data_IF_756584583383
#
_entry.id   IF_756584583383
#
_cell.length_a   1.000
_cell.length_b   1.000
_cell.length_c   1.000
_cell.angle_alpha   90.00
_cell.angle_beta   90.00
_cell.angle_gamma   90.00
#
_symmetry.space_group_name_H-M   'P 1'
#
loop_
_entity.id
_entity.type
_entity.pdbx_description
1 polymer ?
#
# COMPACT_ATOMS: atom_id res chain seq x y z
N UNK A 1 15.68 9.29 -4.61
CA UNK A 1 14.26 9.97 -4.35
C UNK A 1 13.42 8.91 -5.42
N UNK A 2 12.28 8.74 -4.98
CA UNK A 2 11.16 7.85 -5.68
C UNK A 2 11.12 8.35 -6.90
N UNK A 3 10.93 7.01 -7.79
CA UNK A 3 10.39 7.78 -9.61
C UNK A 3 9.52 8.31 -9.45
N UNK A 4 8.38 8.60 -8.71
CA UNK A 4 7.02 8.85 -8.67
C UNK A 4 7.30 10.25 -8.30
N UNK A 5 8.48 10.75 -7.00
CA UNK A 5 8.32 12.45 -7.15
C UNK A 5 9.15 12.86 -7.48
N UNK A 6 10.20 12.09 -8.30
CA UNK A 6 11.06 13.08 -9.65
C UNK A 6 9.82 13.20 -10.84
N UNK A 7 8.41 12.45 -10.45
CA UNK A 7 7.32 12.45 -12.16
C UNK A 7 6.81 13.64 -11.42
N UNK A 8 6.54 13.40 -10.15
CA UNK A 8 5.68 14.48 -9.92
C UNK A 8 6.52 16.21 -10.01
N UNK A 9 7.73 16.36 -9.65
CA UNK A 9 8.72 17.85 -9.96
C UNK A 9 8.61 18.06 -11.32
N UNK A 10 8.64 17.03 -12.10
CA UNK A 10 9.12 17.54 -13.49
C UNK A 10 7.68 17.89 -14.36
N UNK A 11 6.22 17.11 -13.64
CA UNK A 11 4.77 17.66 -13.84
C UNK A 11 4.82 19.04 -13.31
N UNK A 12 5.30 19.46 -12.55
CA UNK A 12 5.29 20.67 -11.85
C UNK A 12 5.46 21.53 -12.80
N UNK A 13 7.23 21.58 -13.13
CA UNK A 13 7.98 22.45 -14.05
C UNK A 13 7.68 22.55 -15.01
N UNK A 14 6.86 21.56 -15.99
CA UNK A 14 6.11 21.58 -17.09
C UNK A 14 4.80 22.71 -17.46
N UNK A 15 4.20 22.40 -15.77
CA UNK A 15 2.90 23.06 -15.61
C UNK A 15 3.18 24.40 -15.52
N UNK A 16 4.33 25.05 -14.94
CA UNK A 16 4.53 25.83 -14.75
C UNK A 16 5.41 26.79 -15.84
N UNK A 17 5.84 25.49 -16.78
CA UNK A 17 6.23 26.30 -18.02
C UNK A 17 5.15 26.66 -19.23
N UNK A 18 4.35 26.11 -18.96
CA UNK A 18 2.38 26.23 -19.50
C UNK A 18 1.90 27.12 -19.18
N UNK A 19 1.79 27.83 -17.61
CA UNK A 19 1.37 28.94 -17.66
C UNK A 19 2.13 30.11 -18.01
N UNK A 20 3.23 30.13 -17.90
CA UNK A 20 4.61 31.20 -18.81
C UNK A 20 4.13 31.64 -19.96
N UNK A 21 2.83 30.75 -21.01
CA UNK A 21 3.03 30.52 -22.17
C UNK A 21 1.66 30.07 -22.58
N UNK A 22 0.49 30.70 -21.62
CA UNK A 22 -0.76 30.66 -21.79
C UNK A 22 -1.05 31.87 -21.86
N UNK A 23 -1.68 31.84 -23.33
CA UNK A 23 -2.39 33.14 -23.73
C UNK A 23 -4.02 33.67 -23.89
N UNK A 24 -4.68 31.94 -22.83
CA UNK A 24 -6.02 32.59 -21.81
C UNK A 24 -5.84 32.09 -20.39
N UNK A 25 -6.81 33.28 -19.78
CA UNK A 25 -6.22 33.26 -18.30
C UNK A 25 -7.14 31.87 -17.71
N UNK A 26 -7.98 31.42 -18.08
CA UNK A 26 -8.33 30.14 -17.54
C UNK A 26 -7.52 28.86 -17.62
N UNK A 27 -6.41 29.15 -18.50
CA UNK A 27 -5.61 27.99 -19.18
C UNK A 27 -4.25 28.43 -18.04
N UNK A 28 -4.19 29.38 -17.62
CA UNK A 28 -2.90 30.15 -16.87
C UNK A 28 -3.25 29.50 -15.80
N UNK A 29 -4.97 29.89 -14.92
CA UNK A 29 -4.98 29.47 -13.39
C UNK A 29 -4.98 27.86 -13.47
N UNK A 30 -5.63 27.37 -14.70
CA UNK A 30 -5.74 25.25 -14.30
C UNK A 30 -4.15 25.50 -14.17
N UNK A 31 -3.59 25.67 -14.85
CA UNK A 31 -1.87 25.28 -15.20
C UNK A 31 -0.77 25.33 -13.98
N UNK A 32 -1.61 26.29 -13.24
CA UNK A 32 -0.88 27.34 -11.95
C UNK A 32 -1.23 26.39 -10.20
N UNK A 33 -2.87 25.77 -10.81
CA UNK A 33 -3.38 25.32 -9.90
C UNK A 33 -2.59 23.59 -10.15
N UNK A 34 -2.17 22.76 -11.28
CA UNK A 34 -2.24 21.68 -11.59
C UNK A 34 -0.57 22.10 -11.13
N UNK A 35 0.48 22.85 -11.33
CA UNK A 35 1.62 22.90 -10.85
C UNK A 35 1.60 22.86 -8.95
N UNK A 36 0.88 23.77 -8.39
CA UNK A 36 1.03 23.58 -6.78
C UNK A 36 0.56 22.44 -6.66
N UNK A 37 -0.69 21.50 -6.98
CA UNK A 37 -0.97 20.22 -6.92
C UNK A 37 0.73 19.37 -7.01
N UNK A 38 1.41 19.23 -8.16
CA UNK A 38 2.53 18.48 -8.30
C UNK A 38 4.12 18.95 -7.15
N UNK A 39 3.99 20.00 -7.41
CA UNK A 39 4.98 20.22 -6.44
C UNK A 39 4.81 19.88 -4.27
N UNK A 40 3.12 20.03 -4.80
CA UNK A 40 2.84 19.46 -3.09
C UNK A 40 2.74 18.00 -2.99
N UNK A 41 2.65 17.49 -3.76
CA UNK A 41 2.76 16.02 -3.79
C UNK A 41 4.12 15.56 -4.07
N UNK A 42 5.23 16.05 -4.88
CA UNK A 42 6.36 16.05 -4.68
C UNK A 42 7.36 16.07 -3.46
N UNK A 43 7.18 16.92 -3.20
CA UNK A 43 7.40 17.38 -1.51
C UNK A 43 6.75 16.64 -0.23
N UNK A 44 5.33 16.00 -0.44
CA UNK A 44 5.03 15.39 0.60
C UNK A 44 5.07 13.67 0.23
N UNK A 45 4.69 13.18 -0.30
CA UNK A 45 4.97 11.85 -1.11
C UNK A 45 5.53 10.60 -0.02
N UNK A 46 5.04 10.07 0.25
CA UNK A 46 5.35 8.94 1.23
C UNK A 46 6.99 8.18 0.61
N UNK A 47 7.71 7.79 1.64
CA UNK A 47 8.93 7.25 0.46
C UNK A 47 8.26 5.27 0.70
N UNK A 48 8.80 5.00 -0.87
CA UNK A 48 8.55 3.78 -0.66
C UNK A 48 8.77 2.53 0.75
N UNK A 49 7.81 1.89 0.62
CA UNK A 49 8.11 0.92 1.88
C UNK A 49 9.40 0.14 1.16
N UNK A 50 10.22 -0.35 2.65
CA UNK A 50 11.13 -1.35 2.37
C UNK A 50 10.88 -2.41 1.82
N UNK A 51 12.27 -2.80 1.10
CA UNK A 51 12.12 -3.79 0.51
C UNK A 51 11.61 -4.81 1.09
N UNK A 52 10.97 -6.41 0.69
CA UNK A 52 10.31 -7.65 1.58
C UNK A 52 11.71 -8.11 2.39
N UNK A 53 11.86 -8.57 3.34
CA UNK A 53 13.88 -9.35 3.70
C UNK A 53 13.83 -10.35 3.27
N UNK A 54 14.90 -10.69 3.08
CA UNK A 54 15.43 -11.50 2.02
C UNK A 54 14.93 -13.16 2.17
N UNK A 55 14.55 -14.02 1.23
CA UNK A 55 14.27 -15.52 1.62
C UNK A 55 14.38 -16.30 2.69
N UNK A 56 16.00 -15.90 3.42
CA UNK A 56 16.57 -16.86 4.31
C UNK A 56 16.25 -15.82 5.56
N UNK A 57 15.67 -14.64 5.82
CA UNK A 57 15.42 -13.95 6.34
C UNK A 57 14.00 -14.13 7.19
N UNK A 58 13.05 -14.62 6.69
CA UNK A 58 12.06 -15.42 7.25
C UNK A 58 12.10 -16.28 8.10
N UNK A 59 11.28 -16.35 9.10
CA UNK A 59 11.52 -17.23 9.95
C UNK A 59 10.98 -18.36 8.70
N UNK A 60 11.62 -19.39 8.90
CA UNK A 60 11.31 -20.99 9.16
C UNK A 60 10.27 -21.06 9.70
N UNK A 61 9.27 -21.90 8.72
CA UNK A 61 8.06 -22.10 8.86
C UNK A 61 8.86 -23.37 10.19
N UNK A 62 7.46 -22.89 11.13
CA UNK A 62 7.38 -23.76 12.19
C UNK A 62 7.58 -25.44 11.53
N UNK A 63 8.46 -26.27 12.18
CA UNK A 63 8.53 -27.75 11.90
C UNK A 63 7.53 -28.21 12.19
N UNK A 64 6.82 -28.74 10.63
CA UNK A 64 5.56 -29.30 10.89
C UNK A 64 5.08 -29.72 12.11
N UNK A 65 3.90 -28.68 13.20
CA UNK A 65 3.24 -29.36 14.40
C UNK A 65 2.42 -30.24 13.23
N UNK A 66 2.28 -31.26 13.35
CA UNK A 66 1.26 -32.31 13.21
C UNK A 66 0.16 -31.58 13.61
N UNK A 67 -0.55 -31.15 12.45
CA UNK A 67 -1.96 -30.48 12.60
C UNK A 67 -2.47 -31.29 13.77
N UNK A 68 -2.81 -30.80 15.15
CA UNK A 68 -3.35 -31.84 15.93
C UNK A 68 -5.14 -31.57 15.26
N UNK A 69 -5.77 -32.03 14.49
CA UNK A 69 -7.17 -31.75 14.02
C UNK A 69 -8.10 -32.44 15.23
N UNK A 70 -9.04 -31.25 15.35
CA UNK A 70 -10.22 -31.76 16.78
C UNK A 70 -11.22 -30.71 16.06
N UNK A 71 -12.46 -31.42 16.87
CA UNK A 71 -13.70 -31.08 16.25
C UNK A 71 -14.48 -29.79 16.84
N UNK A 72 -14.70 -28.83 16.07
CA UNK A 72 -15.64 -27.84 17.12
C UNK A 72 -16.43 -28.22 17.72
N UNK A 73 -16.67 -28.09 19.08
CA UNK A 73 -18.16 -28.30 19.76
C UNK A 73 -18.99 -27.12 19.26
N UNK A 74 -19.22 -25.98 18.43
CA UNK A 74 -20.14 -25.05 18.09
C UNK A 74 -21.25 -25.62 16.76
N UNK A 75 -20.23 -26.32 16.02
CA UNK A 75 -20.53 -26.56 14.89
C UNK A 75 -20.47 -28.27 14.36
N UNK A 76 -19.36 -29.24 14.91
CA UNK A 76 -19.21 -30.54 14.58
C UNK A 76 -18.29 -30.45 13.75
N UNK A 77 -17.94 -29.15 12.97
CA UNK A 77 -16.27 -29.83 11.74
C UNK A 77 -15.14 -29.70 12.63
N UNK A 78 -14.50 -30.94 11.89
CA UNK A 78 -12.86 -30.86 11.98
C UNK A 78 -12.02 -29.48 11.81
N UNK A 79 -11.19 -28.90 12.40
CA UNK A 79 -10.11 -27.85 12.31
C UNK A 79 -8.97 -28.23 13.40
N UNK A 80 -8.38 -27.43 12.88
CA UNK A 80 -7.22 -27.48 13.94
C UNK A 80 -7.27 -27.07 15.20
N UNK A 81 -6.89 -27.73 15.99
CA UNK A 81 -7.15 -27.49 17.82
C UNK A 81 -6.07 -26.74 18.18
N UNK A 82 -4.86 -26.25 17.32
CA UNK A 82 -4.59 -24.90 17.75
C UNK A 82 -4.82 -23.77 17.26
N UNK A 83 -5.82 -23.60 16.89
CA UNK A 83 -7.12 -22.26 16.50
C UNK A 83 -7.78 -21.89 17.36
N UNK A 84 -7.44 -20.79 17.60
CA UNK A 84 -8.31 -19.93 19.03
C UNK A 84 -9.90 -19.93 18.20
N UNK A 85 -10.38 -19.85 17.08
CA UNK A 85 -11.85 -19.71 16.52
C UNK A 85 -11.92 -20.71 15.63
N UNK A 86 -13.13 -21.09 14.95
CA UNK A 86 -13.57 -21.83 13.92
C UNK A 86 -13.94 -21.01 12.87
N UNK A 87 -13.10 -21.46 11.82
CA UNK A 87 -13.49 -19.87 10.66
C UNK A 87 -14.50 -20.05 10.23
N UNK A 88 -15.57 -21.22 10.68
CA UNK A 88 -17.15 -22.22 9.80
C UNK A 88 -18.47 -21.18 10.91
N UNK A 89 -17.99 -21.11 11.96
CA UNK A 89 -18.98 -20.98 13.07
C UNK A 89 -18.94 -19.73 14.22
N UNK A 90 -17.43 -18.86 14.16
CA UNK A 90 -16.88 -18.34 14.77
C UNK A 90 -17.14 -18.64 16.31
N UNK A 91 -16.85 -19.79 16.71
CA UNK A 91 -16.81 -20.31 17.98
C UNK A 91 -15.51 -20.81 18.69
N UNK A 92 -15.40 -19.89 19.52
CA UNK A 92 -14.10 -21.11 20.58
C UNK A 92 -13.56 -21.86 20.58
N UNK A 93 -12.37 -22.43 19.73
CA UNK A 93 -12.18 -23.96 19.72
C UNK A 93 -11.34 -24.14 21.22
#
# INVERSE_FOLDING_TARGET
MSPLRASFALCGILALANTLLAESALVEYLAYLAALAAFGLAAWWPDPLPPPPASGQWSAPAAGHERAHGECSGCGREVDAGWSMCPYCSARL
#
